data_IF_553352516798
#
_entry.id   IF_553352516798
#
_cell.length_a   1.000
_cell.length_b   1.000
_cell.length_c   1.000
_cell.angle_alpha   90.00
_cell.angle_beta   90.00
_cell.angle_gamma   90.00
#
_symmetry.space_group_name_H-M   'P 1'
#
loop_
_entity.id
_entity.type
_entity.pdbx_description
1 polymer ?
#
# COMPACT_ATOMS: atom_id res chain seq x y z
N UNK A 1 19.08 26.82 -1.62
CA UNK A 1 18.68 25.49 -1.66
C UNK A 1 19.50 24.66 -1.12
N UNK A 2 19.39 24.61 0.57
CA UNK A 2 20.58 23.88 0.84
C UNK A 2 20.09 21.96 1.25
N UNK A 3 20.79 22.15 0.30
CA UNK A 3 21.15 20.61 0.05
C UNK A 3 22.05 19.69 1.45
N UNK A 4 21.06 19.64 2.03
CA UNK A 4 21.86 18.78 3.66
C UNK A 4 22.13 17.34 2.84
N UNK A 5 23.51 17.09 2.84
CA UNK A 5 24.00 16.19 2.79
C UNK A 5 24.07 15.73 4.23
N UNK A 6 23.44 15.18 4.63
CA UNK A 6 23.43 14.25 6.20
C UNK A 6 23.97 12.79 5.78
N UNK A 7 25.55 13.02 5.54
CA UNK A 7 26.59 12.01 5.53
C UNK A 7 26.29 11.51 6.84
N UNK A 8 25.36 10.09 6.61
CA UNK A 8 25.64 8.58 7.28
C UNK A 8 24.56 8.42 7.59
N UNK A 9 23.35 9.13 7.67
CA UNK A 9 22.01 8.48 8.45
C UNK A 9 21.03 7.39 7.31
N UNK A 10 20.78 6.71 7.35
CA UNK A 10 19.65 5.75 6.61
C UNK A 10 18.60 6.81 6.12
N UNK A 11 17.67 6.67 5.30
CA UNK A 11 16.84 7.47 5.11
C UNK A 11 15.09 6.94 5.78
N UNK A 12 14.27 7.36 6.70
CA UNK A 12 13.16 6.78 6.92
C UNK A 12 11.95 6.75 6.30
N UNK A 13 11.18 5.62 5.59
CA UNK A 13 10.59 5.75 4.66
C UNK A 13 8.87 5.24 5.37
N UNK A 14 8.08 5.96 5.09
CA UNK A 14 6.89 5.70 5.58
C UNK A 14 6.12 5.20 4.75
N UNK A 15 5.36 3.59 4.12
CA UNK A 15 4.90 3.28 2.75
C UNK A 15 3.61 3.26 3.45
N UNK A 16 2.64 3.81 2.65
CA UNK A 16 0.89 3.74 2.86
C UNK A 16 0.54 3.01 1.41
N UNK A 17 0.15 2.16 1.49
CA UNK A 17 -0.58 1.11 0.29
C UNK A 17 -2.26 1.66 0.43
N UNK A 18 -2.65 1.80 -0.45
CA UNK A 18 -4.28 2.61 -0.41
C UNK A 18 -4.96 1.74 -2.03
N UNK A 19 -6.02 1.53 -2.19
CA UNK A 19 -7.25 1.83 -3.66
C UNK A 19 -7.30 2.66 -3.97
N UNK A 20 -7.03 3.93 -2.83
CA UNK A 20 -7.71 5.57 -3.47
C UNK A 20 -8.87 5.29 -4.65
N UNK A 21 -10.22 4.92 -4.72
CA UNK A 21 -10.81 4.89 -5.45
C UNK A 21 -12.00 5.63 -5.34
N UNK A 22 -12.57 6.84 -5.24
CA UNK A 22 -11.30 7.61 -5.04
C UNK A 22 -10.45 7.93 -3.84
N UNK A 23 -9.62 8.58 -4.00
CA UNK A 23 -9.03 9.03 -2.52
C UNK A 23 -9.92 10.18 -2.07
N UNK A 24 -9.56 10.04 -0.34
CA UNK A 24 -10.93 10.80 0.30
C UNK A 24 -10.11 11.48 1.28
N UNK A 25 -10.97 13.11 1.13
CA UNK A 25 -10.45 14.54 2.39
C UNK A 25 -9.41 13.80 3.49
N UNK A 26 -9.83 15.04 3.99
CA UNK A 26 -9.37 14.74 5.90
C UNK A 26 -9.89 13.65 6.85
N UNK A 27 -11.52 13.47 6.10
CA UNK A 27 -12.20 12.03 6.48
C UNK A 27 -11.61 10.97 7.01
N UNK A 28 -10.54 10.73 5.85
CA UNK A 28 -10.21 9.56 5.52
C UNK A 28 -8.42 9.33 4.93
N UNK A 29 -7.96 9.40 3.79
CA UNK A 29 -6.94 9.06 3.00
C UNK A 29 -5.95 10.67 3.61
N UNK A 30 -6.47 11.83 3.52
CA UNK A 30 -5.75 12.92 3.76
C UNK A 30 -5.71 13.05 4.69
N UNK A 31 -6.16 12.56 5.65
CA UNK A 31 -5.99 12.89 7.41
C UNK A 31 -5.45 11.67 7.82
N UNK A 32 -5.13 10.56 7.30
CA UNK A 32 -3.75 9.44 7.60
C UNK A 32 -2.81 10.23 7.35
N UNK A 33 -2.35 10.55 5.86
CA UNK A 33 -1.46 11.07 5.39
C UNK A 33 -0.70 12.24 5.95
N UNK A 34 -1.52 12.81 6.62
CA UNK A 34 -0.78 14.19 7.11
C UNK A 34 -0.49 13.89 8.45
N UNK A 35 -1.42 12.85 9.07
CA UNK A 35 -1.12 12.34 10.58
C UNK A 35 0.07 11.94 10.60
N UNK A 36 0.37 11.12 9.63
CA UNK A 36 1.95 9.94 9.50
C UNK A 36 3.10 10.96 8.92
N UNK A 37 2.69 12.22 7.96
CA UNK A 37 3.62 13.13 8.11
C UNK A 37 4.06 14.42 9.00
N UNK A 38 2.56 14.53 9.83
CA UNK A 38 3.10 15.33 11.21
C UNK A 38 3.92 14.36 12.26
N UNK A 39 4.31 13.56 12.47
CA UNK A 39 4.36 12.64 13.24
C UNK A 39 6.37 13.14 13.27
N UNK A 40 6.91 13.65 12.30
CA UNK A 40 8.51 14.43 12.11
C UNK A 40 9.37 12.84 12.29
N UNK A 41 9.35 11.82 12.05
CA UNK A 41 9.81 10.69 12.51
C UNK A 41 9.84 9.86 11.41
N UNK A 42 9.72 10.34 9.47
CA UNK A 42 10.14 10.02 8.85
C UNK A 42 9.97 11.31 8.06
N UNK A 43 11.23 11.10 6.94
CA UNK A 43 11.83 11.70 5.89
C UNK A 43 11.26 12.01 4.98
N UNK A 44 10.26 10.56 4.26
CA UNK A 44 9.14 11.01 3.47
C UNK A 44 7.86 9.90 3.74
N UNK A 45 6.26 10.15 3.69
CA UNK A 45 5.52 9.13 3.31
C UNK A 45 5.26 9.01 2.03
N UNK A 46 5.39 7.85 1.74
CA UNK A 46 5.50 6.97 -0.16
C UNK A 46 3.99 6.96 0.29
N UNK A 47 3.11 7.31 -0.52
CA UNK A 47 1.41 6.64 -1.29
C UNK A 47 1.91 6.03 -2.13
N UNK A 48 0.95 4.59 -1.79
CA UNK A 48 1.31 3.48 -2.83
C UNK A 48 -0.10 3.27 -3.86
N UNK A 49 -0.58 3.72 -4.40
CA UNK A 49 -2.02 3.73 -5.11
C UNK A 49 -1.90 2.10 -5.37
N UNK A 50 -2.91 1.28 -4.98
CA UNK A 50 -2.24 -0.38 -5.67
C UNK A 50 -2.85 -0.51 -7.37
N UNK A 51 -1.98 -1.34 -7.80
CA UNK A 51 -2.02 -1.22 -9.11
C UNK A 51 -3.17 -2.57 -9.73
N UNK A 52 -2.80 -3.34 -9.07
CA UNK A 52 -3.65 -4.62 -9.49
C UNK A 52 -4.14 -5.13 -8.49
N UNK A 53 -5.70 -5.45 -7.64
CA UNK A 53 -5.97 -5.75 -6.45
C UNK A 53 -5.67 -7.26 -6.28
N UNK A 54 -5.64 -7.98 -5.61
CA UNK A 54 -5.20 -9.30 -5.01
C UNK A 54 -6.41 -9.97 -5.38
N UNK A 55 -8.03 -9.38 -5.11
CA UNK A 55 -9.42 -9.64 -4.89
C UNK A 55 -9.97 -9.71 -6.53
N UNK A 56 -10.08 -10.20 -7.03
CA UNK A 56 -10.77 -10.23 -8.77
C UNK A 56 -12.42 -9.44 -8.50
N UNK A 57 -13.17 -9.01 -7.92
CA UNK A 57 -14.60 -8.57 -7.18
C UNK A 57 -13.81 -6.66 -7.42
N UNK A 58 -12.57 -6.27 -6.95
CA UNK A 58 -11.86 -5.33 -6.78
C UNK A 58 -11.19 -4.87 -8.20
N UNK A 59 -10.51 -5.63 -8.99
CA UNK A 59 -10.24 -5.28 -10.09
C UNK A 59 -11.54 -5.58 -10.98
N UNK A 60 -12.51 -5.40 -11.03
CA UNK A 60 -13.18 -5.44 -12.36
C UNK A 60 -14.21 -4.08 -11.92
N UNK A 61 -13.78 -3.38 -10.57
CA UNK A 61 -14.78 -2.59 -10.26
C UNK A 61 -14.06 -0.97 -9.95
N UNK A 62 -12.85 -1.01 -10.04
CA UNK A 62 -12.03 0.15 -9.83
C UNK A 62 -12.52 0.99 -11.01
N UNK A 63 -11.81 2.92 -11.01
CA UNK A 63 -11.58 3.83 -11.71
C UNK A 63 -10.09 3.17 -12.46
N UNK A 64 -9.69 3.29 -13.51
CA UNK A 64 -8.77 3.04 -14.10
C UNK A 64 -7.56 3.37 -13.13
N UNK A 65 -6.30 2.63 -13.26
CA UNK A 65 -5.02 2.86 -12.05
C UNK A 65 -4.20 4.13 -12.39
N UNK A 66 -4.27 4.64 -14.00
CA UNK A 66 -3.85 6.06 -14.17
C UNK A 66 -5.04 7.48 -13.29
N UNK A 67 -6.03 7.21 -13.71
CA UNK A 67 -6.91 7.93 -13.01
C UNK A 67 -6.81 8.38 -11.20
N UNK A 68 -6.50 7.31 -10.06
CA UNK A 68 -6.71 6.97 -8.93
C UNK A 68 -5.11 7.40 -8.54
N UNK A 69 -3.71 7.80 -9.61
CA UNK A 69 -2.66 7.68 -9.28
C UNK A 69 -3.16 9.54 -9.63
N UNK A 70 -3.50 10.27 -10.80
CA UNK A 70 -3.66 11.40 -10.90
C UNK A 70 -4.61 12.01 -9.65
N UNK A 71 -5.99 11.35 -9.38
CA UNK A 71 -6.47 12.14 -8.07
C UNK A 71 -5.79 11.88 -6.71
N UNK A 72 -4.73 11.30 -6.52
CA UNK A 72 -3.71 11.12 -5.25
C UNK A 72 -2.51 12.21 -5.36
N UNK A 73 -2.19 12.54 -6.63
CA UNK A 73 -1.41 13.88 -6.84
C UNK A 73 -2.00 14.72 -6.68
N UNK A 74 -3.55 14.92 -7.16
CA UNK A 74 -3.97 16.11 -6.77
C UNK A 74 -4.47 16.78 -5.44
N UNK A 75 -4.77 15.23 -4.45
CA UNK A 75 -4.99 15.32 -3.15
C UNK A 75 -3.93 15.41 -2.42
N UNK A 76 -2.30 15.07 -2.89
CA UNK A 76 -1.21 15.41 -1.90
C UNK A 76 -0.58 16.23 -2.64
N UNK A 77 -0.85 17.49 -3.41
CA UNK A 77 0.25 18.26 -4.24
C UNK A 77 1.25 19.07 -2.99
N UNK A 78 0.07 19.87 -2.26
CA UNK A 78 0.53 20.76 -1.29
C UNK A 78 1.44 20.15 0.08
N UNK A 79 1.43 18.95 -0.48
CA UNK A 79 2.24 18.21 0.80
C UNK A 79 3.71 17.59 0.37
N UNK A 80 4.01 18.30 -0.90
CA UNK A 80 5.57 18.12 -1.34
C UNK A 80 6.16 18.80 -0.54
N UNK A 81 7.35 18.07 -0.02
CA UNK A 81 7.98 17.03 -0.65
C UNK A 81 8.18 15.92 0.30
N UNK A 82 7.46 16.33 1.13
CA UNK A 82 7.21 15.37 2.26
C UNK A 82 6.05 14.18 1.98
N UNK A 83 5.30 14.44 1.44
CA UNK A 83 4.41 12.87 0.84
C UNK A 83 4.52 13.14 -0.38
N UNK A 84 5.00 11.79 -0.99
CA UNK A 84 5.03 11.22 -2.80
C UNK A 84 4.12 10.27 -2.98
N UNK A 85 3.61 10.35 -3.80
CA UNK A 85 2.69 9.31 -5.04
C UNK A 85 3.21 8.48 -5.47
N UNK A 86 3.83 7.32 -5.32
CA UNK A 86 4.34 6.65 -6.29
C UNK A 86 3.61 5.67 -6.98
N UNK A 87 4.39 4.87 -8.26
CA UNK A 87 3.77 4.26 -8.98
C UNK A 87 4.45 3.11 -8.72
N UNK A 88 5.32 2.69 -7.83
CA UNK A 88 6.54 1.13 -7.63
C UNK A 88 5.43 0.11 -7.84
N UNK A 89 4.40 0.12 -7.49
CA UNK A 89 3.57 -1.38 -7.22
C UNK A 89 3.10 -1.43 -8.90
N UNK A 90 3.13 -0.59 -9.85
CA UNK A 90 2.99 -1.08 -11.47
C UNK A 90 4.18 -0.83 -11.72
N UNK A 91 5.60 -0.73 -11.60
CA UNK A 91 6.61 -0.97 -11.92
C UNK A 91 7.02 -2.31 -11.59
N UNK A 92 6.52 -2.34 -10.19
CA UNK A 92 7.08 -3.76 -10.03
C UNK A 92 6.59 -5.14 -10.21
N UNK A 93 5.18 -4.97 -11.00
CA UNK A 93 4.35 -6.00 -11.93
C UNK A 93 4.78 -6.02 -13.43
N UNK A 94 4.91 -4.47 -13.92
CA UNK A 94 5.82 -4.74 -14.94
C UNK A 94 7.21 -5.50 -14.93
N UNK A 95 8.20 -5.09 -14.00
CA UNK A 95 9.38 -5.70 -13.80
C UNK A 95 9.39 -7.25 -13.53
N UNK A 96 8.27 -7.91 -12.66
CA UNK A 96 8.16 -9.01 -13.23
C UNK A 96 7.14 -9.94 -14.01
N UNK A 97 6.61 -9.40 -14.78
CA UNK A 97 5.83 -9.49 -16.45
C UNK A 97 7.19 -9.75 -17.21
N UNK A 98 7.91 -8.74 -17.44
CA UNK A 98 9.40 -8.74 -18.41
C UNK A 98 9.96 -9.63 -18.20
N UNK A 99 10.44 -9.81 -16.86
CA UNK A 99 11.22 -11.35 -16.13
C UNK A 99 10.66 -12.81 -16.91
N UNK A 100 9.15 -12.41 -16.51
CA UNK A 100 8.33 -13.93 -17.09
C UNK A 100 8.16 -14.57 -18.37
N UNK A 101 7.97 -12.83 -19.00
CA UNK A 101 7.72 -13.09 -20.66
C UNK A 101 9.82 -13.76 -20.94
N UNK A 102 10.73 -13.39 -20.42
CA UNK A 102 12.44 -13.45 -20.86
C UNK A 102 12.32 -14.64 -20.41
N UNK A 103 12.22 -15.67 -19.30
CA UNK A 103 12.59 -16.53 -19.03
C UNK A 103 11.85 -18.09 -19.79
N UNK A 104 10.27 -17.82 -20.29
CA UNK A 104 9.46 -18.30 -20.81
C UNK A 104 9.85 -18.40 -22.69
N UNK A 105 10.83 -17.57 -23.43
CA UNK A 105 11.15 -17.27 -24.49
C UNK A 105 12.99 -18.16 -24.68
N UNK A 106 13.47 -17.86 -23.28
CA UNK A 106 14.75 -18.75 -22.90
C UNK A 106 14.59 -20.01 -23.25
N UNK A 107 13.08 -20.54 -22.45
CA UNK A 107 13.18 -22.41 -22.35
C UNK A 107 12.64 -23.16 -23.80
N UNK A 108 12.32 -21.99 -24.45
CA UNK A 108 11.43 -22.29 -26.15
C UNK A 108 13.28 -22.38 -26.78
N UNK A 109 13.92 -21.69 -26.49
CA UNK A 109 15.06 -21.68 -27.50
C UNK A 109 16.00 -22.79 -26.79
N UNK A 110 16.39 -23.12 -25.43
CA UNK A 110 17.20 -24.40 -25.29
C UNK A 110 16.55 -26.04 -25.76
N UNK A 111 14.77 -25.87 -25.66
CA UNK A 111 14.39 -27.01 -26.26
C UNK A 111 14.15 -27.48 -27.73
N UNK A 112 14.44 -26.52 -28.64
CA UNK A 112 14.61 -26.57 -30.05
C UNK A 112 15.97 -27.32 -30.52
N UNK A 113 17.41 -26.39 -29.66
CA UNK A 113 18.49 -26.99 -29.95
C UNK A 113 18.96 -28.24 -29.15
N UNK A 114 17.86 -29.10 -29.01
CA UNK A 114 18.21 -30.64 -28.51
C UNK A 114 17.46 -31.84 -29.25
N UNK A 115 16.52 -31.54 -29.86
CA UNK A 115 15.40 -32.24 -31.06
C UNK A 115 15.96 -31.97 -32.53
N UNK A 116 17.59 -32.30 -33.08
CA UNK A 116 17.66 -32.55 -34.53
C UNK A 116 17.37 -34.19 -34.52
N UNK A 117 16.24 -34.65 -34.73
CA UNK A 117 16.03 -36.02 -35.35
C UNK A 117 14.77 -36.65 -35.57
N UNK A 118 14.38 -36.45 -37.20
CA UNK A 118 13.15 -37.09 -37.47
C UNK A 118 12.18 -35.70 -38.24
N UNK A 119 11.71 -36.36 -38.99
CA UNK A 119 10.51 -35.34 -39.63
C UNK A 119 9.23 -36.03 -39.73
N UNK A 120 8.34 -35.44 -39.38
CA UNK A 120 6.86 -34.99 -40.39
C UNK A 120 5.95 -34.63 -39.44
N UNK A 121 5.35 -33.38 -40.34
CA UNK A 121 3.62 -32.67 -40.65
C UNK A 121 3.00 -32.81 -39.50
N UNK A 122 2.41 -31.70 -38.50
CA UNK A 122 1.27 -31.50 -38.70
C UNK A 122 0.83 -29.98 -37.87
N UNK A 123 0.32 -28.95 -38.66
CA UNK A 123 0.74 -27.88 -38.30
C UNK A 123 -0.60 -27.09 -37.21
N UNK A 124 -0.56 -27.78 -36.41
CA UNK A 124 -1.18 -27.14 -34.72
C UNK A 124 -0.35 -26.61 -33.81
N UNK A 125 -0.33 -25.31 -34.10
CA UNK A 125 0.25 -24.44 -33.36
C UNK A 125 -0.62 -24.83 -31.52
N UNK A 126 0.57 -25.19 -30.13
CA UNK A 126 -0.01 -25.54 -29.08
C UNK A 126 -0.82 -24.24 -28.71
N UNK A 127 -1.94 -24.14 -27.96
CA UNK A 127 -1.89 -23.20 -27.21
C UNK A 127 -0.78 -22.94 -25.97
N UNK A 128 -0.64 -20.98 -26.45
CA UNK A 128 0.10 -20.15 -25.59
C UNK A 128 -0.10 -20.58 -24.16
N UNK A 129 0.07 -20.98 -22.87
CA UNK A 129 0.20 -20.65 -21.68
C UNK A 129 0.12 -19.18 -21.66
N UNK A 130 -1.26 -18.82 -21.15
CA UNK A 130 -0.78 -17.84 -20.42
C UNK A 130 -0.76 -17.37 -18.96
N UNK A 131 0.56 -16.34 -19.21
CA UNK A 131 1.56 -16.02 -18.09
C UNK A 131 1.09 -15.01 -17.12
N UNK A 132 0.43 -15.64 -15.63
CA UNK A 132 -0.36 -15.39 -14.55
C UNK A 132 0.87 -14.67 -13.58
N UNK A 133 1.39 -13.14 -13.81
CA UNK A 133 2.01 -12.69 -12.68
C UNK A 133 0.99 -11.74 -11.67
N UNK A 134 1.46 -11.92 -9.86
CA UNK A 134 0.98 -12.02 -9.41
C UNK A 134 1.59 -11.16 -8.16
N UNK A 135 1.44 -9.49 -8.02
CA UNK A 135 2.53 -9.01 -6.87
C UNK A 135 1.63 -9.06 -5.88
N UNK A 136 2.81 -9.29 -4.62
CA UNK A 136 2.29 -8.96 -3.30
C UNK A 136 3.39 -8.23 -3.00
N UNK A 137 2.70 -7.28 -1.50
CA UNK A 137 3.41 -6.28 -1.01
C UNK A 137 5.06 -6.92 -1.00
N UNK A 138 5.38 -8.19 -0.37
CA UNK A 138 6.76 -8.58 -0.42
C UNK A 138 7.40 -8.33 -1.30
N UNK A 139 7.04 -9.00 -2.74
CA UNK A 139 7.61 -8.43 -4.23
C UNK A 139 8.28 -7.09 -4.26
N UNK A 140 7.07 -6.42 -3.84
CA UNK A 140 7.05 -4.63 -3.55
C UNK A 140 8.18 -4.41 -2.83
N UNK A 141 8.22 -4.76 -1.54
CA UNK A 141 9.55 -4.75 -0.82
C UNK A 141 10.83 -4.95 -1.38
N UNK A 142 10.99 -6.24 -2.03
CA UNK A 142 12.05 -6.65 -2.52
C UNK A 142 12.40 -5.42 -3.42
N UNK A 143 12.01 -5.28 -4.30
CA UNK A 143 12.32 -4.13 -5.46
C UNK A 143 12.81 -3.01 -4.78
N UNK A 144 11.95 -2.70 -3.66
CA UNK A 144 12.20 -1.12 -3.29
C UNK A 144 13.67 -1.25 -2.59
N UNK A 145 13.53 -2.54 -1.55
CA UNK A 145 14.80 -2.34 -0.62
C UNK A 145 16.53 -2.61 -1.56
N UNK A 146 16.21 -3.25 -3.04
CA UNK A 146 17.27 -3.64 -3.89
C UNK A 146 17.37 -2.15 -4.25
N UNK A 147 16.91 -1.47 -4.72
CA UNK A 147 16.67 -0.05 -5.35
C UNK A 147 17.06 1.35 -4.59
N UNK A 148 17.02 1.38 -2.86
CA UNK A 148 17.23 2.20 -2.46
C UNK A 148 17.68 1.41 -0.79
N UNK A 149 18.67 0.90 -1.00
CA UNK A 149 19.46 -0.02 0.12
C UNK A 149 19.74 1.05 1.59
N UNK A 150 19.69 1.76 1.21
CA UNK A 150 20.14 3.16 2.26
C UNK A 150 18.89 3.46 3.21
N UNK A 151 17.51 3.01 2.97
CA UNK A 151 16.14 3.34 3.13
C UNK A 151 15.92 1.80 4.33
N UNK A 152 15.02 2.74 5.23
CA UNK A 152 14.57 1.94 6.49
C UNK A 152 13.27 2.33 6.41
N UNK A 153 12.38 1.17 5.74
CA UNK A 153 10.81 1.01 5.12
C UNK A 153 10.04 0.79 6.69
N UNK A 154 8.95 1.42 6.36
CA UNK A 154 7.81 1.30 7.82
C UNK A 154 6.65 1.10 6.91
N UNK A 155 5.90 0.07 6.94
CA UNK A 155 5.05 0.16 6.64
C UNK A 155 3.04 0.25 7.26
N UNK A 156 2.75 0.87 6.99
CA UNK A 156 1.18 1.82 7.60
C UNK A 156 0.17 0.66 6.73
N UNK A 157 -0.50 0.42 7.74
CA UNK A 157 -1.91 -0.20 7.07
C UNK A 157 -3.29 -0.05 8.20
N UNK A 158 -4.20 -0.13 7.72
CA UNK A 158 -5.38 -0.22 8.28
C UNK A 158 -5.29 -1.16 9.22
N UNK A 159 -6.36 -1.26 10.06
CA UNK A 159 -6.53 -2.42 10.87
C UNK A 159 -7.00 -3.78 10.51
N UNK A 160 -7.69 -3.60 9.61
CA UNK A 160 -8.23 -5.20 8.66
C UNK A 160 -7.30 -5.91 8.22
N UNK A 161 -6.48 -5.22 7.47
CA UNK A 161 -5.30 -5.31 6.70
C UNK A 161 -3.91 -5.66 7.24
N UNK A 162 -3.92 -4.85 8.41
CA UNK A 162 -2.84 -5.67 9.75
C UNK A 162 -3.38 -7.01 9.88
N UNK A 163 -4.87 -7.31 10.38
CA UNK A 163 -4.88 -8.62 11.17
C UNK A 163 -5.08 -9.79 10.07
N UNK A 164 -5.17 -9.62 9.02
CA UNK A 164 -4.97 -10.24 7.42
C UNK A 164 -3.61 -10.52 7.18
N UNK A 165 -2.58 -9.59 7.78
CA UNK A 165 -1.20 -9.65 7.25
C UNK A 165 -0.89 -10.42 8.64
N UNK A 166 -0.80 -10.50 9.64
CA UNK A 166 -0.65 -10.70 10.96
C UNK A 166 -1.00 -12.41 11.33
N UNK A 167 -2.12 -12.64 10.62
CA UNK A 167 -2.81 -13.76 10.44
C UNK A 167 -2.29 -14.78 9.24
N UNK A 168 -0.83 -14.57 8.65
CA UNK A 168 -0.17 -15.05 7.71
C UNK A 168 -1.09 -14.93 6.18
N UNK A 169 -2.25 -14.43 6.35
CA UNK A 169 -3.18 -14.61 4.41
C UNK A 169 -2.19 -13.83 3.58
N UNK A 170 -0.80 -13.39 3.87
CA UNK A 170 -0.50 -12.51 2.84
C UNK A 170 0.81 -13.21 2.11
N UNK A 171 1.06 -13.33 0.54
CA UNK A 171 2.45 -14.36 0.32
C UNK A 171 3.44 -13.54 1.31
N UNK A 172 4.51 -14.79 1.88
CA UNK A 172 6.02 -13.91 2.44
C UNK A 172 5.26 -13.20 3.81
N UNK A 173 3.97 -13.36 3.99
CA UNK A 173 4.10 -12.67 5.68
C UNK A 173 5.33 -12.17 6.65
N UNK A 174 6.04 -13.29 6.63
CA UNK A 174 6.82 -13.36 7.63
C UNK A 174 8.52 -12.70 7.26
N UNK A 175 8.87 -12.34 5.86
CA UNK A 175 9.68 -11.75 5.23
C UNK A 175 9.07 -10.66 5.19
N UNK A 176 8.15 -10.20 4.95
CA UNK A 176 6.68 -8.60 4.90
C UNK A 176 7.57 -8.16 6.08
N UNK A 177 7.74 -8.50 7.81
CA UNK A 177 7.92 -8.23 8.74
C UNK A 177 9.82 -8.07 8.98
N UNK A 178 9.95 -9.20 8.51
CA UNK A 178 11.28 -9.18 8.13
C UNK A 178 12.10 -8.38 7.40
N UNK A 179 11.82 -7.61 6.10
CA UNK A 179 12.24 -6.79 5.13
C UNK A 179 11.93 -5.44 6.30
N UNK A 180 10.76 -4.68 6.61
CA UNK A 180 10.78 -3.92 7.67
C UNK A 180 10.88 -3.81 8.74
N UNK A 181 11.58 -4.59 9.55
CA UNK A 181 12.43 -4.67 10.99
C UNK A 181 11.43 -4.66 11.25
N UNK A 182 9.90 -5.45 11.39
CA UNK A 182 8.91 -5.29 12.20
C UNK A 182 8.27 -3.66 12.67
N UNK A 183 8.59 -2.85 11.81
CA UNK A 183 7.97 -1.50 11.61
C UNK A 183 6.99 -1.83 10.95
N UNK A 184 5.97 -0.95 11.82
CA UNK A 184 4.40 -1.09 11.01
C UNK A 184 3.76 -0.49 12.13
N UNK A 185 3.27 0.60 11.22
CA UNK A 185 1.91 1.78 11.95
C UNK A 185 0.62 0.70 11.45
N UNK A 186 -0.55 0.77 12.65
CA UNK A 186 -1.53 -0.45 12.45
C UNK A 186 -2.38 1.41 12.70
N UNK A 187 -3.24 1.59 11.33
CA UNK A 187 -4.26 2.75 11.60
C UNK A 187 -5.30 1.81 12.29
N UNK A 188 -5.62 2.57 13.58
CA UNK A 188 -6.96 2.32 14.37
C UNK A 188 -8.37 3.10 13.35
N UNK A 189 -9.47 2.21 13.07
CA UNK A 189 -10.68 3.29 12.99
C UNK A 189 -11.55 3.14 14.26
N UNK A 190 -11.96 4.18 14.99
CA UNK A 190 -12.41 4.24 15.72
C UNK A 190 -14.47 3.80 14.94
N UNK A 191 -14.31 2.81 15.90
CA UNK A 191 -15.65 1.87 15.51
C UNK A 191 -16.68 1.98 16.96
N UNK A 192 -17.61 3.09 16.57
CA UNK A 192 -18.73 3.41 17.58
C UNK A 192 -19.28 2.17 18.24
N UNK A 193 -19.36 0.89 18.11
CA UNK A 193 -19.32 -0.42 18.73
C UNK A 193 -18.36 -0.80 19.23
N UNK A 194 -18.57 -0.25 20.89
CA UNK A 194 -18.08 -0.62 22.13
C UNK A 194 -18.68 -1.55 22.52
N UNK A 195 -17.91 -2.92 22.88
CA UNK A 195 -18.45 -4.07 23.93
C UNK A 195 -18.48 -3.59 24.82
N UNK A 196 -19.46 -4.53 26.09
CA UNK A 196 -19.16 -4.41 27.29
C UNK A 196 -17.71 -4.11 28.22
N UNK A 197 -16.75 -4.12 27.59
CA UNK A 197 -15.14 -4.92 27.90
C UNK A 197 -14.34 -3.57 27.71
N UNK A 198 -15.35 -2.18 26.94
CA UNK A 198 -14.43 -0.89 26.14
C UNK A 198 -13.62 -1.44 24.63
N UNK A 199 -13.66 -2.62 24.21
CA UNK A 199 -12.75 -2.83 23.19
C UNK A 199 -13.44 -4.10 22.47
N UNK A 200 -13.15 -3.39 20.93
CA UNK A 200 -14.15 -4.13 19.73
C UNK A 200 -13.01 -5.50 19.44
N UNK A 201 -13.48 -6.24 19.06
CA UNK A 201 -13.38 -7.68 18.38
C UNK A 201 -11.92 -7.57 17.06
N UNK A 202 -12.12 -6.01 16.13
CA UNK A 202 -10.71 -5.57 15.63
C UNK A 202 -9.42 -6.02 16.46
N UNK A 203 -10.20 -4.62 17.42
CA UNK A 203 -8.78 -4.17 18.38
C UNK A 203 -8.47 -5.72 19.34
N UNK A 204 -9.02 -6.25 20.05
CA UNK A 204 -8.24 -7.72 20.06
C UNK A 204 -7.29 -8.41 19.00
N UNK A 205 -7.78 -8.47 18.00
CA UNK A 205 -7.04 -9.11 16.85
C UNK A 205 -5.45 -8.36 16.59
N UNK A 206 -6.36 -7.19 16.67
CA UNK A 206 -4.96 -6.09 16.58
C UNK A 206 -3.83 -5.81 17.00
N UNK A 207 -4.22 -6.57 18.38
CA UNK A 207 -3.44 -6.65 19.65
C UNK A 207 -2.41 -7.74 19.87
N UNK A 208 -3.61 -8.73 19.90
CA UNK A 208 -2.87 -10.55 19.31
C UNK A 208 -1.71 -10.34 18.37
N UNK A 209 -2.16 -9.91 17.21
CA UNK A 209 -0.76 -9.35 16.15
C UNK A 209 -0.24 -8.85 16.60
N UNK A 210 -0.40 -8.11 17.24
CA UNK A 210 1.08 -6.66 17.38
C UNK A 210 1.46 -7.38 18.20
N UNK A 211 1.13 -7.93 19.50
CA UNK A 211 1.74 -8.98 20.16
C UNK A 211 2.85 -9.79 19.95
N UNK A 212 2.40 -10.80 18.77
CA UNK A 212 2.83 -12.40 18.02
C UNK A 212 3.50 -11.52 17.25
N UNK A 213 3.97 -10.48 16.63
CA UNK A 213 4.81 -10.47 15.85
C UNK A 213 5.93 -9.09 16.14
N UNK A 214 5.42 -8.64 17.47
CA UNK A 214 6.96 -7.67 18.23
C UNK A 214 8.20 -8.30 18.45
N UNK A 215 9.01 -7.51 18.37
CA UNK A 215 9.97 -8.34 18.72
C UNK A 215 10.45 -6.74 19.99
N UNK A 216 11.22 -7.59 21.21
CA UNK A 216 11.78 -6.39 21.86
C UNK A 216 13.12 -5.91 21.08
N UNK A 217 12.72 -4.57 20.95
CA UNK A 217 14.06 -3.55 20.50
C UNK A 217 15.00 -3.75 21.76
N UNK A 218 15.79 -4.47 21.37
CA UNK A 218 17.26 -4.48 21.85
C UNK A 218 17.87 -3.27 21.33
N UNK A 219 18.15 -1.94 22.16
CA UNK A 219 19.19 -0.78 21.94
C UNK A 219 20.18 -1.84 21.99
N UNK A 220 20.98 -1.39 20.56
CA UNK A 220 22.32 -2.16 20.25
C UNK A 220 23.42 -0.98 20.79
N UNK A 221 22.99 0.01 21.83
CA UNK A 221 23.70 0.52 22.30
C UNK A 221 24.62 -0.11 23.75
N UNK A 222 25.71 -0.01 23.47
CA UNK A 222 26.66 -0.32 24.18
C UNK A 222 26.85 -0.69 25.80
N UNK A 223 26.84 -2.29 25.27
CA UNK A 223 27.17 -2.82 26.37
C UNK A 223 26.70 -2.67 28.16
N UNK A 224 26.40 -1.79 28.67
CA UNK A 224 26.22 -0.79 29.64
C UNK A 224 24.72 -1.41 30.02
N UNK A 225 24.27 -2.20 31.39
CA UNK A 225 23.40 -2.72 31.55
C UNK A 225 23.10 -1.60 32.57
N UNK A 226 22.39 -0.30 32.37
CA UNK A 226 22.02 0.14 33.05
C UNK A 226 20.22 -0.29 33.76
N UNK A 227 20.13 -1.23 34.36
CA UNK A 227 19.05 -2.06 35.65
C UNK A 227 18.05 -1.06 36.21
N UNK A 228 17.84 0.36 35.11
CA UNK A 228 16.83 1.55 36.00
C UNK A 228 16.53 1.91 35.34
N UNK A 229 15.65 1.52 33.88
CA UNK A 229 14.20 2.01 33.75
C UNK A 229 13.00 1.24 33.31
N UNK A 230 12.26 1.53 33.78
CA UNK A 230 10.43 0.65 33.74
C UNK A 230 10.22 1.41 32.52
N UNK A 231 10.98 1.45 31.19
CA UNK A 231 9.90 1.84 30.17
C UNK A 231 9.68 0.66 29.66
N UNK A 232 8.42 -0.05 29.36
CA UNK A 232 8.04 -1.09 28.46
C UNK A 232 8.93 -1.16 27.11
N UNK A 233 9.47 -2.23 26.66
CA UNK A 233 10.49 -2.30 25.97
C UNK A 233 9.28 -1.66 24.42
N UNK A 234 9.43 -0.78 23.82
CA UNK A 234 8.59 -0.32 22.37
C UNK A 234 8.45 -0.86 21.48
N UNK A 235 7.57 -1.57 21.40
CA UNK A 235 7.40 -2.08 20.21
C UNK A 235 7.64 -1.71 18.78
N UNK A 236 7.96 -1.99 18.01
CA UNK A 236 8.01 -2.06 16.75
C UNK A 236 6.69 -1.94 15.95
N UNK A 237 5.45 -2.30 16.28
CA UNK A 237 4.64 -2.33 15.56
C UNK A 237 3.68 -1.15 16.50
N UNK A 238 3.24 -0.36 16.20
CA UNK A 238 2.53 1.03 16.55
C UNK A 238 1.24 0.44 16.27
N UNK A 239 0.08 1.05 17.14
CA UNK A 239 -1.29 1.21 16.83
C UNK A 239 -1.45 2.85 17.11
N UNK A 240 -1.94 3.52 16.18
CA UNK A 240 -2.11 4.90 16.32
C UNK A 240 -3.70 4.92 15.66
N UNK A 241 -4.21 6.08 16.21
CA UNK A 241 -5.42 7.00 16.47
C UNK A 241 -5.46 8.21 15.87
N UNK A 242 -6.07 8.48 14.34
CA UNK A 242 -5.81 9.35 13.68
C UNK A 242 -7.40 10.42 13.72
N UNK A 243 -6.86 11.36 14.79
CA UNK A 243 -8.46 12.25 15.47
C UNK A 243 -8.94 12.54 14.18
N UNK A 244 -8.33 12.91 13.04
CA UNK A 244 -9.49 13.26 11.78
C UNK A 244 -10.31 12.37 11.00
N UNK A 245 -10.18 10.82 10.98
CA UNK A 245 -10.57 9.75 10.82
C UNK A 245 -12.21 10.15 11.59
N UNK A 246 -13.19 9.78 10.16
CA UNK A 246 -14.46 9.70 10.30
C UNK A 246 -15.20 8.80 9.26
N UNK A 247 -16.74 8.61 9.50
CA UNK A 247 -17.11 7.76 8.42
C UNK A 247 -16.67 8.05 7.19
N UNK A 248 -16.38 8.88 6.57
CA UNK A 248 -15.99 9.07 5.02
C UNK A 248 -15.52 7.84 4.34
N UNK A 249 -15.72 7.53 3.22
CA UNK A 249 -15.19 6.16 2.84
C UNK A 249 -15.12 6.60 0.92
N UNK A 250 -14.21 5.69 0.48
CA UNK A 250 -14.31 5.76 -1.00
C UNK A 250 -15.47 4.82 -1.34
N UNK A 251 -16.11 3.85 -0.82
CA UNK A 251 -17.49 3.30 -0.79
C UNK A 251 -18.11 4.30 -0.99
N UNK A 252 -18.56 5.38 -0.11
CA UNK A 252 -19.74 6.46 0.21
C UNK A 252 -19.39 7.37 -1.05
N UNK A 253 -18.47 7.74 -1.41
CA UNK A 253 -18.08 8.65 -2.83
C UNK A 253 -18.07 8.29 -3.59
N UNK A 254 -18.23 6.99 -4.19
CA UNK A 254 -18.27 6.79 -5.49
C UNK A 254 -20.14 6.27 -5.71
N UNK A 255 -20.68 6.05 -4.48
CA UNK A 255 -22.15 6.33 -4.53
C UNK A 255 -23.18 7.37 -4.43
N UNK A 256 -22.48 8.43 -4.34
CA UNK A 256 -23.17 9.80 -3.98
C UNK A 256 -23.27 10.51 -5.15
N UNK A 257 -24.22 11.19 -5.71
CA UNK A 257 -24.32 12.07 -6.65
C UNK A 257 -24.79 13.66 -6.26
N UNK A 258 -24.76 13.35 -4.97
CA UNK A 258 -24.88 15.30 -4.11
C UNK A 258 -23.22 15.50 -4.31
N UNK A 259 -23.22 16.59 -4.72
CA UNK A 259 -21.51 17.15 -4.92
C UNK A 259 -21.47 18.19 -3.78
N UNK A 260 -22.91 18.38 -3.12
CA UNK A 260 -22.39 19.28 -1.22
C UNK A 260 -21.94 17.48 -0.68
N UNK A 261 -22.61 16.52 -0.39
CA UNK A 261 -22.24 15.48 0.43
C UNK A 261 -20.72 15.43 -0.43
N UNK A 262 -20.39 15.24 -1.28
CA UNK A 262 -19.30 14.71 -2.01
C UNK A 262 -18.39 15.98 -1.64
N UNK A 263 -18.34 17.02 -1.66
CA UNK A 263 -17.57 18.37 -1.12
C UNK A 263 -17.04 17.94 0.38
N UNK A 264 -18.14 17.37 0.97
CA UNK A 264 -17.54 16.72 2.59
C UNK A 264 -16.45 15.56 2.70
N UNK A 265 -16.60 14.73 1.39
CA UNK A 265 -15.54 13.55 1.61
C UNK A 265 -14.32 13.65 0.32
N UNK A 266 -14.35 14.26 -0.31
CA UNK A 266 -13.53 14.72 -1.31
C UNK A 266 -12.36 16.19 -1.50
N UNK A 267 -11.28 16.65 -1.54
CA UNK A 267 -11.24 17.82 -1.95
C UNK A 267 -11.47 18.16 -3.16
N UNK A 268 -11.69 19.62 -3.40
CA UNK A 268 -12.42 20.81 -4.55
C UNK A 268 -11.34 19.95 -5.82
N UNK A 269 -10.43 19.68 -5.50
CA UNK A 269 -9.01 19.25 -7.04
C UNK A 269 -9.98 17.66 -7.08
N UNK A 270 -9.92 16.90 -6.04
CA UNK A 270 -10.16 15.56 -7.35
C UNK A 270 -11.53 15.67 -6.94
N UNK A 271 -12.92 16.46 -6.70
CA UNK A 271 -14.55 16.65 -7.11
C UNK A 271 -14.08 17.22 -8.29
N UNK A 272 -13.51 17.83 -8.86
CA UNK A 272 -13.57 18.28 -10.02
C UNK A 272 -12.79 17.68 -11.32
N UNK A 273 -11.99 16.50 -10.63
CA UNK A 273 -11.54 15.82 -11.56
C UNK A 273 -12.46 14.49 -11.66
N UNK A 274 -13.03 14.06 -10.73
CA UNK A 274 -14.15 13.21 -10.70
C UNK A 274 -15.19 13.29 -11.62
N UNK A 275 -15.65 14.67 -11.83
CA UNK A 275 -16.74 15.01 -12.63
C UNK A 275 -16.42 15.38 -14.22
N UNK A 276 -14.73 15.87 -14.14
CA UNK A 276 -14.50 16.35 -15.97
C UNK A 276 -14.23 14.76 -16.12
N UNK A 277 -13.71 13.71 -16.13
CA UNK A 277 -13.54 12.79 -16.56
C UNK A 277 -14.70 11.47 -16.19
N UNK A 278 -16.08 12.29 -15.82
CA UNK A 278 -17.52 11.39 -15.89
C UNK A 278 -16.97 10.30 -15.05
N UNK A 279 -16.75 10.24 -13.95
CA UNK A 279 -16.29 9.09 -13.16
C UNK A 279 -17.54 9.01 -12.07
N UNK A 280 -17.61 7.86 -11.90
CA UNK A 280 -18.38 7.00 -10.45
C UNK A 280 -20.25 7.20 -11.40
N UNK A 281 -20.24 7.64 -10.14
CA UNK A 281 -22.20 8.45 -10.19
C UNK A 281 -22.50 9.32 -11.45
N UNK A 282 -21.20 9.96 -11.97
CA UNK A 282 -21.15 10.68 -12.91
C UNK A 282 -21.09 10.13 -14.28
N UNK A 283 -20.68 8.66 -14.26
CA UNK A 283 -21.09 8.25 -15.22
C UNK A 283 -22.45 7.91 -16.41
N UNK A 284 -23.12 8.65 -15.93
CA UNK A 284 -24.65 8.85 -16.17
C UNK A 284 -25.29 9.54 -16.77
N UNK A 285 -24.96 11.37 -16.53
CA UNK A 285 -25.89 12.15 -16.87
C UNK A 285 -26.26 12.74 -18.21
N UNK A 286 -26.00 11.68 -19.48
CA UNK A 286 -25.92 12.18 -20.66
C UNK A 286 -27.61 11.86 -20.67
N UNK A 287 -28.61 11.55 -20.45
CA UNK A 287 -30.12 11.55 -20.82
C UNK A 287 -31.13 12.22 -20.73
N UNK A 288 -30.71 13.61 -20.00
CA UNK A 288 -31.83 14.61 -19.74
C UNK A 288 -30.97 15.60 -19.74
N UNK A 289 -31.00 16.27 -21.44
CA UNK A 289 -31.28 17.28 -21.43
C UNK A 289 -32.03 18.13 -22.61
#
# INVERSE_FOLDING_TARGET
>A
MMSHQRTGRRRSVCLFGTSADPPTGMGGHLGIVKYLASLNIYDEVRVIPVYRHMYGIKREGQAPYHDRVMMCRLLFEDMQPTVIVSEAERLCFEGMMKKAMEGANEELTTKSSSSSSSSSSSSSSPPRASIVVAVGTADLLDMLIGQEPRVDFTLALGADAFVDLARGAWKRTEDIFRMVGHRVIVLGRRMHSVDSTGTSAIERSVLEGAARWSRPVVDDDDGHVSSSSSSNPKSSIRIVNVPTLSGVSSTAARSSTDVSALGGMLTVEVLDYVRRNRMYAFAHEDGKG
#
